data_IF_705358332736
#
_entry.id   IF_705358332736
#
_cell.length_a   1.000
_cell.length_b   1.000
_cell.length_c   1.000
_cell.angle_alpha   90.00
_cell.angle_beta   90.00
_cell.angle_gamma   90.00
#
_symmetry.space_group_name_H-M   'P 1'
#
loop_
_entity.id
_entity.type
_entity.pdbx_description
1 polymer ?
#
# COMPACT_ATOMS: atom_id res chain seq x y z
N UNK A 1 13.85 -26.03 -0.66
CA UNK A 1 12.73 -25.46 0.14
C UNK A 1 11.64 -24.98 -1.22
N UNK A 2 10.69 -25.40 -1.18
CA UNK A 2 9.85 -25.16 -2.50
C UNK A 2 9.30 -23.57 -1.79
N UNK A 3 9.22 -22.80 -2.92
CA UNK A 3 8.95 -21.10 -2.35
C UNK A 3 7.22 -21.22 -2.47
N UNK A 4 6.74 -22.42 -3.55
CA UNK A 4 5.40 -22.14 -3.51
C UNK A 4 4.76 -22.89 -2.20
N UNK A 5 5.50 -23.45 -1.15
CA UNK A 5 5.00 -24.04 0.16
C UNK A 5 4.81 -23.24 0.85
N UNK A 6 5.70 -22.02 1.06
CA UNK A 6 5.55 -21.68 2.20
C UNK A 6 4.58 -20.44 2.23
N UNK A 7 4.41 -20.75 3.75
CA UNK A 7 2.79 -19.61 4.00
C UNK A 7 3.21 -18.37 4.66
N UNK A 8 2.82 -17.28 3.87
CA UNK A 8 2.38 -15.99 4.62
C UNK A 8 1.29 -15.56 5.10
N UNK A 9 1.35 -14.00 5.66
CA UNK A 9 0.45 -13.70 5.76
C UNK A 9 0.60 -12.00 5.34
N UNK A 10 -0.38 -10.69 5.10
CA UNK A 10 -0.34 -9.71 5.17
C UNK A 10 -1.58 -8.71 5.17
N UNK A 11 -0.94 -7.20 4.88
CA UNK A 11 -2.02 -6.81 4.96
C UNK A 11 -2.44 -6.19 3.84
N UNK A 12 -4.29 -5.56 3.61
CA UNK A 12 -4.36 -4.34 2.24
C UNK A 12 -4.44 -3.36 3.09
N UNK A 13 -4.05 -2.31 2.70
CA UNK A 13 -3.17 -1.01 3.07
C UNK A 13 -3.10 0.11 1.74
N UNK A 14 -3.82 0.85 1.63
CA UNK A 14 -3.47 2.09 0.33
C UNK A 14 -2.83 3.08 1.01
N UNK A 15 -1.66 3.66 0.51
CA UNK A 15 -0.81 4.36 1.37
C UNK A 15 -1.62 5.82 1.92
N UNK A 16 -2.97 6.07 1.18
CA UNK A 16 -3.80 6.97 1.07
C UNK A 16 -4.46 6.86 2.38
N UNK A 17 -4.83 6.06 2.75
CA UNK A 17 -5.23 5.66 4.25
C UNK A 17 -4.33 6.10 5.23
N UNK A 18 -3.07 6.05 5.13
CA UNK A 18 -2.38 6.73 6.45
C UNK A 18 -2.56 8.06 6.75
N UNK A 19 -2.25 7.59 8.60
CA UNK A 19 -2.15 9.06 9.11
C UNK A 19 -1.15 9.93 8.06
N UNK A 20 -1.57 10.74 7.77
CA UNK A 20 -1.01 12.02 7.29
C UNK A 20 -1.34 13.59 7.76
N UNK A 21 0.22 14.29 7.02
CA UNK A 21 -0.68 15.69 7.75
C UNK A 21 -1.77 16.61 6.99
N UNK A 22 -1.65 16.33 5.62
CA UNK A 22 -2.07 17.25 4.79
C UNK A 22 -3.36 16.62 4.18
N UNK A 23 -4.41 15.84 4.44
CA UNK A 23 -5.54 15.34 4.20
C UNK A 23 -5.68 14.12 3.40
N UNK A 24 -4.59 13.35 3.43
CA UNK A 24 -4.27 12.01 2.97
C UNK A 24 -2.61 11.93 3.70
N UNK A 25 -2.87 10.23 3.68
CA UNK A 25 -1.75 9.48 3.92
C UNK A 25 -0.86 9.66 2.17
N UNK A 26 0.62 9.44 2.67
CA UNK A 26 1.60 9.79 1.70
C UNK A 26 2.71 8.38 1.65
N UNK A 27 3.96 8.43 0.97
CA UNK A 27 4.83 7.71 1.30
C UNK A 27 5.99 8.47 1.92
N UNK A 28 5.74 9.11 3.20
CA UNK A 28 6.20 9.55 4.28
C UNK A 28 6.55 8.74 5.61
N UNK A 29 6.52 9.42 6.33
CA UNK A 29 6.97 8.79 8.02
C UNK A 29 6.04 7.46 8.50
N UNK A 30 5.27 8.26 8.19
CA UNK A 30 3.84 6.95 8.56
C UNK A 30 4.05 5.78 7.18
N UNK A 31 4.45 6.06 6.48
CA UNK A 31 4.42 4.28 5.53
C UNK A 31 5.82 3.96 6.15
N UNK A 32 6.81 4.12 6.71
CA UNK A 32 7.91 3.98 7.37
C UNK A 32 7.69 3.09 8.87
N UNK A 33 6.58 3.76 9.32
CA UNK A 33 6.02 3.39 10.36
C UNK A 33 5.30 2.26 10.55
N UNK A 34 4.48 2.14 9.49
CA UNK A 34 3.75 0.91 9.02
C UNK A 34 4.31 -0.21 8.81
N UNK A 35 5.57 0.04 7.72
CA UNK A 35 6.02 -1.16 7.74
C UNK A 35 7.13 -1.90 9.11
N UNK A 36 7.59 -0.81 9.31
CA UNK A 36 8.38 -1.33 10.81
C UNK A 36 7.20 -2.27 11.92
N UNK A 37 5.66 -1.50 11.91
CA UNK A 37 4.76 -2.41 12.20
C UNK A 37 4.35 -3.65 11.99
N UNK A 38 4.96 -4.04 10.65
CA UNK A 38 3.64 -5.24 10.06
C UNK A 38 5.30 -6.14 9.85
N UNK A 39 6.47 -6.08 10.10
CA UNK A 39 7.40 -6.45 10.56
C UNK A 39 7.36 -7.05 11.66
N UNK A 40 7.53 -6.22 12.78
CA UNK A 40 6.95 -6.75 14.37
C UNK A 40 5.82 -7.08 14.76
N UNK A 41 5.27 -7.43 13.24
CA UNK A 41 3.88 -8.31 13.48
C UNK A 41 3.93 -9.67 12.78
N UNK A 42 4.85 -9.70 12.48
CA UNK A 42 5.51 -11.03 11.42
C UNK A 42 4.20 -11.07 10.21
N UNK A 43 4.20 -10.23 9.58
CA UNK A 43 3.53 -9.49 8.53
C UNK A 43 4.30 -9.81 7.40
N UNK A 44 4.42 -10.51 6.30
CA UNK A 44 5.22 -10.45 5.30
C UNK A 44 5.02 -9.79 3.74
N UNK A 45 4.08 -9.59 4.14
CA UNK A 45 3.19 -8.69 2.87
C UNK A 45 2.40 -7.37 2.95
N UNK A 46 2.62 -6.31 2.36
CA UNK A 46 1.59 -5.31 2.48
C UNK A 46 0.95 -4.98 0.87
N UNK A 47 -0.19 -5.75 0.40
CA UNK A 47 -1.11 -5.22 -0.80
C UNK A 47 -1.12 -4.03 -0.38
N UNK A 48 -1.86 -2.94 -1.64
CA UNK A 48 -2.32 -1.92 -1.97
C UNK A 48 -3.02 -2.00 -3.46
N UNK A 49 -4.32 -0.93 -3.73
CA UNK A 49 -4.97 -0.63 -4.50
C UNK A 49 -3.69 0.08 -5.76
N UNK A 50 -3.88 0.50 -6.90
CA UNK A 50 -3.08 0.68 -8.46
C UNK A 50 -2.68 2.12 -7.62
N UNK A 51 -1.32 2.95 -8.12
CA UNK A 51 -0.68 4.16 -7.78
C UNK A 51 -1.07 4.94 -8.48
N UNK A 52 -1.36 4.61 -9.58
CA UNK A 52 -1.64 5.66 -10.91
C UNK A 52 -2.79 7.26 -10.26
N UNK A 53 -2.70 7.92 -11.19
CA UNK A 53 -3.45 8.68 -10.95
C UNK A 53 -5.04 8.29 -11.19
N UNK A 54 -5.91 8.94 -10.09
CA UNK A 54 -7.21 8.96 -9.86
C UNK A 54 -7.90 9.08 -10.90
N UNK A 55 -9.02 8.70 -11.24
CA UNK A 55 -10.81 9.03 -12.09
C UNK A 55 -11.14 9.38 -11.31
N UNK A 56 -12.38 9.84 -11.93
CA UNK A 56 -14.04 10.51 -11.70
C UNK A 56 -13.73 9.26 -10.41
N UNK A 57 -14.50 10.16 -9.49
CA UNK A 57 -14.64 9.38 -7.81
C UNK A 57 -13.62 8.98 -7.45
N UNK A 58 -12.56 9.77 -7.15
CA UNK A 58 -11.61 9.29 -6.33
C UNK A 58 -10.77 7.42 -7.13
N UNK A 59 -10.88 7.38 -8.10
CA UNK A 59 -11.18 5.74 -8.25
C UNK A 59 -9.82 5.29 -8.54
N UNK A 60 -8.67 4.92 -7.92
CA UNK A 60 -7.38 4.28 -8.58
C UNK A 60 -7.51 3.36 -9.70
N UNK A 61 -8.45 2.65 -9.86
CA UNK A 61 -8.68 1.84 -10.87
C UNK A 61 -8.89 2.43 -12.46
N UNK A 62 -9.23 3.77 -12.53
CA UNK A 62 -9.81 4.76 -13.61
C UNK A 62 -8.49 6.29 -13.67
N UNK A 63 -6.96 5.49 -13.68
CA UNK A 63 -6.06 6.13 -14.37
C UNK A 63 -5.75 6.31 -16.02
N UNK A 64 -5.38 7.62 -16.23
CA UNK A 64 -5.30 7.81 -17.62
C UNK A 64 -4.02 7.25 -18.04
N UNK A 65 -3.02 6.52 -17.34
CA UNK A 65 -1.97 5.78 -17.59
C UNK A 65 -1.69 5.29 -16.80
N UNK A 66 -1.11 3.41 -17.55
CA UNK A 66 -1.33 2.42 -16.97
C UNK A 66 0.31 2.57 -16.25
N UNK A 67 1.38 3.94 -16.39
CA UNK A 67 2.76 3.73 -16.05
C UNK A 67 2.86 5.20 -14.98
N UNK A 68 1.94 5.83 -14.98
CA UNK A 68 2.50 6.88 -14.17
C UNK A 68 2.40 6.61 -12.07
N UNK A 69 2.41 7.01 -11.88
CA UNK A 69 2.51 6.90 -10.20
C UNK A 69 3.74 7.58 -9.25
#
# INVERSE_FOLDING_TARGET
>A
MNPLSLRTSGILLHPTSLPGGYGCGDFGRSAYRFIDWLAGAGQSGWQMLPLGEVGPGNSPYMSSSAFAG
#
